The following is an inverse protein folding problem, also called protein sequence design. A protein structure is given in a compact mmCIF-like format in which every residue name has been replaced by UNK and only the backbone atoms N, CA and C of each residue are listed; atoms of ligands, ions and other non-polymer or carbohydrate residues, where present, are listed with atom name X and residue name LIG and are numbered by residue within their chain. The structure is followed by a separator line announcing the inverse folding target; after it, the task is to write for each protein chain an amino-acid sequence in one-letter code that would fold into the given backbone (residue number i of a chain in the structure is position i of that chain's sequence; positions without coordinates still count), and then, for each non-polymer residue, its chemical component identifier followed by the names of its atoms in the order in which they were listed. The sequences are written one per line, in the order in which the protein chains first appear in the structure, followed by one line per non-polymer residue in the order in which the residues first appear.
data_IF_372077637499
#
_entry.id   IF_372077637499
#
_cell.length_a   1.000
_cell.length_b   1.000
_cell.length_c   1.000
_cell.angle_alpha   90.00
_cell.angle_beta   90.00
_cell.angle_gamma   90.00
#
_symmetry.space_group_name_H-M   'P 1'
#
loop_
_entity.id
_entity.type
_entity.pdbx_description
1 polymer ?
#
# COMPACT_ATOMS: atom_id res chain seq x y z
N UNK A 1 22.24 -1.84 6.63
CA UNK A 1 20.72 -2.55 6.59
C UNK A 1 20.07 -1.70 7.90
N UNK A 2 19.32 -1.89 7.79
CA UNK A 2 18.01 -1.35 8.94
C UNK A 2 18.03 -2.49 9.91
N UNK A 3 18.30 -3.65 9.50
CA UNK A 3 18.46 -5.04 10.49
C UNK A 3 19.82 -4.84 11.39
N UNK A 4 20.53 -4.43 11.04
CA UNK A 4 22.07 -4.35 11.29
C UNK A 4 21.96 -2.72 12.62
N UNK A 5 21.09 -2.01 12.24
CA UNK A 5 21.13 -1.17 12.96
C UNK A 5 20.25 -1.47 14.62
N UNK A 6 19.30 -1.91 14.42
CA UNK A 6 18.23 -2.45 15.15
C UNK A 6 19.04 -3.30 16.09
N UNK A 7 19.91 -3.91 15.12
CA UNK A 7 21.16 -5.43 16.47
C UNK A 7 22.28 -4.50 17.48
N UNK A 8 22.74 -3.24 16.40
CA UNK A 8 23.53 -2.26 16.95
C UNK A 8 23.39 -1.31 18.09
N UNK A 9 21.87 -1.42 18.39
CA UNK A 9 21.66 0.05 18.96
C UNK A 9 21.15 -0.47 20.51
N UNK A 10 20.96 0.53 21.76
CA UNK A 10 21.52 0.58 22.64
C UNK A 10 20.54 -0.67 23.40
N UNK A 11 19.53 -0.36 23.22
CA UNK A 11 18.59 -1.68 23.57
C UNK A 11 18.95 -3.06 23.66
N UNK A 12 19.53 -3.05 22.58
CA UNK A 12 20.13 -4.48 22.50
C UNK A 12 21.76 -4.74 23.14
N UNK A 13 22.32 -3.82 22.51
CA UNK A 13 23.62 -4.15 23.33
C UNK A 13 24.10 -3.89 25.08
N UNK A 14 23.17 -3.06 25.59
CA UNK A 14 23.59 -2.67 26.98
C UNK A 14 23.20 -3.69 27.65
N UNK A 15 22.07 -4.63 27.41
CA UNK A 15 22.07 -5.69 28.35
C UNK A 15 23.45 -6.63 28.20
N UNK A 16 23.77 -7.00 26.89
CA UNK A 16 24.36 -7.66 26.63
C UNK A 16 25.73 -7.29 27.26
N UNK A 17 26.20 -5.91 27.53
CA UNK A 17 27.81 -5.62 27.85
C UNK A 17 27.07 -6.38 29.79
N UNK A 18 26.84 -5.65 29.65
CA UNK A 18 26.17 -5.80 31.56
C UNK A 18 25.99 -7.21 32.20
N UNK A 19 25.83 -8.17 30.90
CA UNK A 19 25.51 -9.67 31.32
C UNK A 19 26.93 -10.29 30.89
N UNK A 20 28.16 -9.99 30.00
CA UNK A 20 29.42 -10.73 30.00
C UNK A 20 30.48 -9.85 29.87
N UNK A 21 30.58 -8.50 30.14
CA UNK A 21 31.14 -7.78 30.71
C UNK A 21 31.42 -7.50 32.02
N UNK A 22 32.91 -7.47 32.51
CA UNK A 22 32.81 -7.08 34.04
C UNK A 22 33.05 -5.44 33.80
N UNK A 23 32.24 -4.65 34.93
CA UNK A 23 32.57 -3.77 35.37
C UNK A 23 33.87 -3.20 35.79
N UNK A 24 34.42 -2.28 36.15
CA UNK A 24 35.78 -1.16 36.55
C UNK A 24 35.93 -1.47 37.87
N UNK A 25 36.85 -0.34 38.45
CA UNK A 25 37.14 -0.60 39.74
C UNK A 25 35.73 0.14 40.61
N UNK A 26 35.56 1.41 39.17
CA UNK A 26 34.32 2.39 39.76
C UNK A 26 32.96 1.78 39.61
N UNK A 27 33.02 0.58 39.11
CA UNK A 27 31.32 -0.43 39.23
C UNK A 27 31.00 0.20 37.42
N UNK A 28 32.01 1.02 36.73
CA UNK A 28 31.04 1.45 35.25
C UNK A 28 31.78 0.03 34.26
N UNK A 29 30.75 -0.04 33.67
CA UNK A 29 31.06 -1.38 32.15
C UNK A 29 31.85 -0.13 31.17
N UNK A 30 31.97 -1.08 29.89
CA UNK A 30 32.64 -0.68 28.75
C UNK A 30 31.15 0.31 28.50
N UNK A 31 31.87 1.31 27.91
CA UNK A 31 31.01 2.14 26.79
C UNK A 31 30.15 1.36 25.41
N UNK A 32 29.00 1.90 25.33
CA UNK A 32 28.22 0.89 24.62
C UNK A 32 29.19 1.28 22.47
N UNK A 33 30.28 2.11 22.39
CA UNK A 33 30.43 2.59 21.12
C UNK A 33 31.99 1.86 20.97
N UNK A 34 32.51 1.72 22.13
CA UNK A 34 33.75 0.53 22.49
C UNK A 34 33.29 -0.89 22.00
N UNK A 35 32.47 -0.78 23.00
CA UNK A 35 32.24 -2.03 23.31
C UNK A 35 31.42 -2.52 21.18
N UNK A 36 30.79 -2.24 20.71
CA UNK A 36 30.31 -2.32 19.46
C UNK A 36 31.54 -2.06 18.25
N UNK A 37 32.56 -1.22 18.53
CA UNK A 37 33.99 -1.23 17.66
C UNK A 37 34.61 -2.70 17.82
N UNK A 38 35.15 -2.88 19.36
CA UNK A 38 35.93 -3.67 19.65
C UNK A 38 35.44 -5.43 19.77
N UNK A 39 33.85 -5.60 19.80
CA UNK A 39 33.12 -7.11 19.97
C UNK A 39 32.16 -7.75 18.70
N UNK A 40 31.65 -6.35 17.94
CA UNK A 40 30.49 -7.14 17.20
C UNK A 40 30.89 -6.55 15.71
N UNK A 41 30.50 -7.69 14.96
CA UNK A 41 31.14 -7.71 12.94
C UNK A 41 30.00 -7.74 12.97
N UNK A 42 29.35 -7.06 11.91
CA UNK A 42 27.41 -7.43 10.99
C UNK A 42 28.05 -7.81 10.00
N UNK A 43 27.55 -8.90 8.88
CA UNK A 43 28.02 -8.70 7.70
C UNK A 43 26.46 -9.32 6.93
N UNK A 44 26.26 -8.59 6.03
CA UNK A 44 24.92 -8.35 5.46
C UNK A 44 25.37 -9.06 4.24
N UNK A 45 24.55 -10.58 3.92
CA UNK A 45 25.21 -11.57 2.55
C UNK A 45 24.43 -10.45 0.88
N UNK A 46 25.58 -10.02 0.32
CA UNK A 46 24.22 -9.29 -0.59
C UNK A 46 23.57 -10.12 -0.97
N UNK A 47 22.39 -9.33 -1.60
CA UNK A 47 21.29 -9.92 -2.31
C UNK A 47 20.58 -10.81 -1.66
N UNK A 48 20.94 -10.66 -0.57
CA UNK A 48 19.77 -12.15 0.51
C UNK A 48 19.63 -10.99 1.94
N UNK A 49 18.07 -11.77 2.61
CA UNK A 49 18.02 -11.39 3.79
C UNK A 49 18.85 -11.41 5.12
N UNK A 50 19.88 -12.36 4.67
CA UNK A 50 20.69 -12.80 5.34
C UNK A 50 21.65 -11.78 6.07
N UNK A 51 21.96 -11.94 7.48
CA UNK A 51 23.14 -10.80 7.82
C UNK A 51 23.55 -11.96 8.90
N UNK A 52 25.04 -12.38 9.30
CA UNK A 52 26.20 -13.01 9.58
C UNK A 52 26.26 -11.84 10.84
N UNK A 53 26.15 -12.79 12.00
CA UNK A 53 26.55 -11.59 13.07
C UNK A 53 27.77 -12.30 13.85
N UNK A 54 28.71 -11.59 14.11
CA UNK A 54 30.08 -12.29 14.79
C UNK A 54 30.71 -11.45 16.09
N UNK A 55 30.59 -12.02 16.97
CA UNK A 55 30.96 -11.43 18.05
C UNK A 55 32.01 -12.44 18.76
N UNK A 56 33.20 -11.35 19.51
CA UNK A 56 34.23 -11.32 19.89
C UNK A 56 34.63 -11.47 21.47
N UNK A 57 35.26 -12.13 22.76
CA UNK A 57 35.10 -12.53 23.76
C UNK A 57 36.11 -12.28 24.28
N UNK A 58 36.96 -12.20 25.87
CA UNK A 58 37.98 -12.85 26.26
C UNK A 58 38.15 -14.37 26.26
N UNK A 59 36.65 -15.17 26.46
CA UNK A 59 36.63 -16.50 26.35
C UNK A 59 35.53 -17.09 25.57
N UNK A 60 36.13 -18.33 24.68
CA UNK A 60 35.05 -18.92 24.18
C UNK A 60 33.69 -18.85 24.61
N UNK A 61 33.08 -19.09 26.13
CA UNK A 61 32.11 -19.36 26.98
C UNK A 61 31.24 -17.78 26.93
N UNK A 62 31.82 -16.93 26.89
CA UNK A 62 31.70 -15.53 26.76
C UNK A 62 31.04 -14.67 25.73
N UNK A 63 31.84 -14.93 24.44
CA UNK A 63 31.39 -14.99 23.16
C UNK A 63 30.57 -15.57 22.62
N UNK A 64 29.82 -17.07 22.87
CA UNK A 64 28.79 -17.65 22.19
C UNK A 64 27.27 -17.15 23.78
N UNK A 65 27.89 -16.57 24.74
CA UNK A 65 26.88 -16.16 25.62
C UNK A 65 26.36 -14.38 25.25
N UNK A 66 27.22 -13.82 24.95
CA UNK A 66 27.15 -12.49 24.55
C UNK A 66 26.37 -12.55 23.24
N UNK A 67 26.82 -13.63 21.70
CA UNK A 67 26.39 -13.49 20.64
C UNK A 67 24.58 -14.13 20.76
N UNK A 68 24.84 -15.03 21.57
CA UNK A 68 22.75 -15.43 21.91
C UNK A 68 21.93 -14.52 22.87
N UNK A 69 22.60 -13.64 23.83
CA UNK A 69 22.17 -12.60 24.11
C UNK A 69 21.57 -11.33 23.48
N UNK A 70 22.80 -11.29 22.19
CA UNK A 70 22.52 -10.11 21.09
C UNK A 70 21.82 -10.70 20.22
N UNK A 71 21.49 -11.73 19.34
CA UNK A 71 20.78 -12.18 18.63
C UNK A 71 19.12 -12.56 19.56
N UNK A 72 18.85 -12.80 20.63
CA UNK A 72 17.82 -12.76 21.04
C UNK A 72 17.11 -11.39 21.47
N UNK A 73 17.85 -10.29 22.13
CA UNK A 73 17.45 -9.14 22.03
C UNK A 73 17.22 -8.26 20.91
N UNK A 74 17.81 -8.70 19.49
CA UNK A 74 17.55 -8.13 18.42
C UNK A 74 16.28 -8.63 17.69
N UNK A 75 15.68 -9.85 18.21
CA UNK A 75 14.45 -10.77 17.79
C UNK A 75 13.44 -9.86 18.09
N UNK A 76 13.62 -9.93 19.81
CA UNK A 76 12.73 -8.99 20.46
C UNK A 76 12.43 -8.13 20.32
N UNK A 77 13.55 -7.30 19.96
CA UNK A 77 13.28 -5.78 19.89
C UNK A 77 12.87 -5.71 18.74
N UNK A 78 13.08 -6.40 17.46
CA UNK A 78 12.69 -6.01 16.00
C UNK A 78 10.95 -6.48 16.35
N UNK A 79 10.70 -7.70 17.31
CA UNK A 79 8.73 -8.27 17.35
C UNK A 79 8.31 -6.88 17.89
N UNK A 80 8.98 -6.14 19.46
CA UNK A 80 8.67 -4.86 19.45
C UNK A 80 8.23 -3.88 18.83
N UNK A 81 9.13 -3.64 17.47
CA UNK A 81 8.73 -2.55 16.52
C UNK A 81 7.81 -2.68 15.92
N UNK A 82 7.58 -4.25 15.10
CA UNK A 82 6.57 -4.88 14.54
C UNK A 82 5.71 -4.33 15.30
N UNK A 83 5.20 -5.18 16.21
CA UNK A 83 3.83 -4.92 17.24
C UNK A 83 3.71 -3.71 17.06
N UNK A 84 4.47 -2.76 17.63
CA UNK A 84 4.01 -1.25 17.53
C UNK A 84 3.34 -0.43 16.48
N UNK A 85 4.35 -0.89 15.46
CA UNK A 85 3.91 -0.41 13.66
C UNK A 85 2.46 -0.93 13.50
N UNK A 86 2.24 -1.87 13.92
CA UNK A 86 0.98 -2.76 13.69
C UNK A 86 -0.18 -2.51 14.51
N UNK A 87 0.24 -1.63 16.04
CA UNK A 87 -0.91 -1.28 16.47
C UNK A 87 -1.15 -0.02 16.40
N UNK A 88 -0.05 0.55 15.69
CA UNK A 88 -0.44 2.18 15.23
C UNK A 88 -1.32 2.07 14.32
N UNK A 89 -0.99 1.48 13.51
CA UNK A 89 -2.08 1.11 11.93
C UNK A 89 -3.07 0.80 12.30
N UNK A 90 -3.50 -0.22 13.58
CA UNK A 90 -4.73 -0.82 13.77
C UNK A 90 -5.90 0.35 14.00
N UNK A 91 -4.69 1.17 15.57
CA UNK A 91 -5.63 2.26 16.02
C UNK A 91 -5.63 3.59 14.80
N UNK A 92 -5.14 3.82 13.98
CA UNK A 92 -5.42 4.66 13.39
C UNK A 92 -6.47 4.29 12.10
N UNK A 93 -6.99 3.02 11.67
CA UNK A 93 -7.60 2.46 11.29
C UNK A 93 -9.31 2.46 12.20
N UNK A 94 -8.97 2.44 13.45
CA UNK A 94 -9.73 1.98 14.32
C UNK A 94 -10.50 3.68 14.32
N UNK A 95 -9.78 4.59 14.55
CA UNK A 95 -10.27 5.85 13.89
C UNK A 95 -10.86 6.45 12.81
N UNK A 96 -10.48 6.04 11.86
CA UNK A 96 -11.21 6.00 10.23
C UNK A 96 -12.44 5.49 10.55
N UNK A 97 -12.62 4.08 11.23
CA UNK A 97 -13.88 3.63 11.31
C UNK A 97 -14.80 3.96 11.49
N UNK A 98 -14.44 5.04 12.91
CA UNK A 98 -14.88 5.50 13.76
C UNK A 98 -15.52 6.82 12.81
N UNK A 99 -14.80 8.15 12.23
CA UNK A 99 -15.69 8.76 11.54
C UNK A 99 -16.35 8.20 10.48
N UNK A 100 -16.32 7.23 9.81
CA UNK A 100 -16.41 6.48 8.78
C UNK A 100 -18.23 6.58 9.13
N UNK A 101 -18.55 6.01 9.93
CA UNK A 101 -19.50 5.33 10.81
C UNK A 101 -20.58 6.43 10.70
N UNK A 102 -19.86 7.78 11.35
CA UNK A 102 -20.02 9.06 12.10
C UNK A 102 -20.92 9.95 10.73
N UNK A 103 -20.19 9.81 8.92
CA UNK A 103 -20.37 10.04 8.01
C UNK A 103 -21.49 9.33 7.44
N UNK A 104 -21.49 7.67 7.60
CA UNK A 104 -22.76 7.40 7.57
C UNK A 104 -23.88 7.44 8.11
N UNK A 105 -24.11 7.79 9.11
CA UNK A 105 -24.88 8.15 10.30
C UNK A 105 -25.64 9.09 10.06
N UNK A 106 -24.85 10.20 9.46
CA UNK A 106 -25.09 11.60 8.97
C UNK A 106 -25.86 11.92 7.66
N UNK A 107 -25.48 10.88 6.66
CA UNK A 107 -26.13 10.94 5.11
C UNK A 107 -27.23 10.23 5.35
N UNK A 108 -27.42 8.98 6.32
CA UNK A 108 -28.50 8.10 6.52
C UNK A 108 -29.30 8.98 6.79
N UNK A 109 -29.34 10.50 7.75
CA UNK A 109 -30.10 10.49 8.62
C UNK A 109 -30.50 11.42 7.25
N UNK A 110 -29.68 12.60 6.86
CA UNK A 110 -29.87 13.28 5.79
C UNK A 110 -30.85 12.91 4.56
N UNK A 111 -30.90 11.60 4.24
CA UNK A 111 -31.17 11.05 3.29
C UNK A 111 -33.08 10.93 4.20
N UNK A 112 -33.20 10.11 4.93
CA UNK A 112 -34.36 9.98 5.91
C UNK A 112 -34.79 11.31 5.76
N UNK A 113 -34.60 12.09 6.27
CA UNK A 113 -35.11 13.50 6.55
C UNK A 113 -35.84 14.15 5.06
N UNK A 114 -35.19 14.00 3.98
CA UNK A 114 -35.21 14.56 2.66
C UNK A 114 -36.98 13.23 2.45
N UNK A 115 -36.95 11.94 2.81
CA UNK A 115 -37.83 11.28 2.40
C UNK A 115 -39.09 11.61 3.11
N UNK A 116 -38.96 11.93 4.52
CA UNK A 116 -40.38 12.09 5.26
C UNK A 116 -40.76 13.97 5.05
N UNK A 117 -39.83 14.57 4.74
CA UNK A 117 -40.21 16.19 3.89
C UNK A 117 -40.73 16.14 2.56
N UNK A 118 -40.42 15.14 1.46
CA UNK A 118 -41.39 14.48 -0.30
C UNK A 118 -42.07 13.88 0.30
N UNK A 119 -42.42 13.37 1.27
CA UNK A 119 -43.77 12.19 1.35
C UNK A 119 -43.38 10.91 0.16
N UNK A 120 -41.47 10.95 -0.19
CA UNK A 120 -41.34 9.80 -1.04
C UNK A 120 -40.88 8.69 -0.22
N UNK A 121 -41.41 7.41 -0.25
CA UNK A 121 -40.76 6.22 0.74
C UNK A 121 -39.82 5.56 -0.21
N UNK A 122 -39.85 5.57 -1.55
CA UNK A 122 -38.45 4.92 -2.42
C UNK A 122 -38.22 5.50 -3.42
N UNK A 123 -37.01 5.76 -4.08
CA UNK A 123 -36.72 6.20 -5.49
C UNK A 123 -37.37 5.96 -6.67
N UNK A 124 -37.64 6.12 -7.48
CA UNK A 124 -37.73 5.36 -9.11
C UNK A 124 -36.72 5.17 -9.63
N UNK A 125 -37.36 4.38 -10.57
CA UNK A 125 -36.11 3.42 -11.24
C UNK A 125 -34.86 4.22 -11.93
N UNK A 126 -35.52 5.39 -12.23
CA UNK A 126 -34.28 6.71 -12.83
C UNK A 126 -33.45 6.48 -11.83
N UNK A 127 -34.20 7.81 -10.33
CA UNK A 127 -33.13 7.70 -9.55
C UNK A 127 -31.81 6.99 -9.12
N UNK A 128 -32.70 5.49 -8.76
CA UNK A 128 -32.06 4.54 -8.24
C UNK A 128 -30.95 4.23 -9.54
N UNK A 129 -30.82 3.34 -10.34
CA UNK A 129 -30.40 3.16 -11.67
C UNK A 129 -28.95 4.37 -11.92
N UNK A 130 -29.41 6.35 -11.96
CA UNK A 130 -28.67 7.24 -11.92
C UNK A 130 -27.65 6.88 -10.91
N UNK A 131 -28.32 7.04 -9.56
CA UNK A 131 -27.36 6.89 -8.41
C UNK A 131 -26.62 5.81 -8.46
N UNK A 132 -26.76 4.52 -8.23
CA UNK A 132 -26.10 3.27 -8.49
C UNK A 132 -24.62 3.47 -9.34
N UNK A 133 -25.24 3.87 -10.84
CA UNK A 133 -24.28 4.28 -11.61
C UNK A 133 -22.80 5.93 -11.50
N UNK A 134 -23.17 6.79 -10.92
CA UNK A 134 -22.16 7.54 -9.89
C UNK A 134 -21.90 6.70 -8.67
N UNK A 135 -22.60 6.42 -8.05
CA UNK A 135 -21.82 5.38 -7.14
C UNK A 135 -20.58 4.71 -7.43
N UNK A 136 -20.52 3.64 -8.63
CA UNK A 136 -19.54 3.31 -9.18
C UNK A 136 -18.17 3.62 -9.84
N UNK A 137 -19.07 5.12 -10.37
CA UNK A 137 -18.43 6.46 -10.93
C UNK A 137 -17.15 6.77 -9.37
N UNK A 138 -18.14 7.20 -8.45
CA UNK A 138 -16.96 7.46 -6.99
C UNK A 138 -16.12 6.49 -6.47
N UNK A 139 -16.45 5.04 -6.77
CA UNK A 139 -15.96 4.09 -6.21
C UNK A 139 -14.67 3.85 -7.38
N UNK A 140 -14.77 3.83 -8.62
CA UNK A 140 -13.77 3.80 -9.80
C UNK A 140 -12.32 4.70 -8.97
N UNK A 141 -12.85 5.98 -9.34
CA UNK A 141 -11.94 7.27 -8.77
C UNK A 141 -11.91 6.94 -7.22
N UNK A 142 -11.88 6.71 -6.81
CA UNK A 142 -11.19 6.67 -5.39
C UNK A 142 -10.24 5.47 -5.39
N UNK A 143 -10.28 4.57 -6.28
CA UNK A 143 -9.50 3.69 -6.23
C UNK A 143 -8.43 3.44 -7.00
N UNK A 144 -8.54 4.48 -8.09
CA UNK A 144 -7.59 4.70 -8.83
C UNK A 144 -6.30 6.03 -8.19
N UNK A 145 -7.12 6.92 -8.07
CA UNK A 145 -6.95 8.31 -7.23
C UNK A 145 -5.68 7.69 -6.00
N UNK A 146 -6.15 6.58 -5.35
CA UNK A 146 -5.56 6.26 -4.15
C UNK A 146 -4.06 5.13 -4.96
N UNK A 147 -4.47 4.53 -6.20
CA UNK A 147 -3.16 4.07 -6.86
C UNK A 147 -2.42 4.88 -7.39
N UNK A 148 -2.84 6.07 -8.10
CA UNK A 148 -2.27 6.94 -8.88
C UNK A 148 -0.99 7.67 -7.53
N UNK A 149 -1.82 7.85 -6.47
CA UNK A 149 -1.10 8.65 -5.23
C UNK A 149 0.50 7.57 -4.96
N UNK A 150 -0.30 6.29 -4.61
CA UNK A 150 1.08 5.54 -4.18
C UNK A 150 1.86 4.97 -5.18
N UNK A 151 1.65 5.30 -6.34
CA UNK A 151 2.45 4.89 -7.37
C UNK A 151 3.51 6.35 -7.76
N UNK A 152 2.70 7.96 -7.49
CA UNK A 152 3.82 8.57 -7.07
C UNK A 152 4.66 8.81 -6.42
N UNK A 153 3.90 8.42 -4.80
CA UNK A 153 4.93 8.02 -3.75
C UNK A 153 5.90 6.85 -3.66
N UNK A 154 6.07 5.97 -4.64
CA UNK A 154 6.65 5.31 -4.79
C UNK A 154 8.13 5.48 -5.74
N UNK A 155 7.73 6.28 -6.77
CA UNK A 155 8.52 6.80 -7.89
C UNK A 155 9.27 7.89 -7.63
N UNK A 156 8.51 8.61 -6.65
CA UNK A 156 9.68 9.82 -5.84
C UNK A 156 10.43 9.12 -5.02
N UNK A 157 10.08 8.14 -4.32
CA UNK A 157 11.03 7.31 -3.09
C UNK A 157 12.26 6.81 -3.47
N UNK A 158 11.81 5.69 -5.03
CA UNK A 158 13.08 5.45 -6.04
C UNK A 158 14.07 5.96 -6.57
N UNK A 159 13.25 6.93 -7.33
CA UNK A 159 13.95 8.62 -7.54
C UNK A 159 15.02 8.31 -7.22
N UNK A 160 15.04 8.80 -5.67
CA UNK A 160 15.85 9.88 -4.98
C UNK A 160 16.99 8.74 -4.41
N UNK A 161 16.49 7.33 -4.21
CA UNK A 161 17.68 5.90 -4.36
C UNK A 161 18.73 5.90 -5.40
N UNK A 162 18.12 6.05 -6.05
CA UNK A 162 18.81 5.67 -7.79
C UNK A 162 19.40 6.97 -8.46
N UNK A 163 19.06 8.35 -7.41
CA UNK A 163 19.95 9.69 -7.36
C UNK A 163 19.70 9.88 -8.91
N UNK A 164 21.07 9.80 -10.10
CA UNK A 164 21.01 10.31 -10.96
C UNK A 164 20.74 9.60 -12.36
N UNK A 165 20.00 8.36 -12.02
CA UNK A 165 19.64 7.69 -12.97
C UNK A 165 18.41 8.27 -14.03
N UNK A 166 18.53 8.14 -15.05
CA UNK A 166 17.52 9.36 -15.63
C UNK A 166 16.69 8.45 -16.91
N UNK A 167 16.73 6.99 -16.19
CA UNK A 167 16.05 5.93 -17.44
C UNK A 167 14.82 5.60 -17.38
N UNK A 168 13.69 5.81 -18.24
CA UNK A 168 12.54 5.76 -18.09
C UNK A 168 11.72 4.71 -18.90
N UNK A 169 10.58 4.20 -18.70
CA UNK A 169 9.91 3.55 -19.62
C UNK A 169 9.65 4.25 -21.08
N UNK A 170 9.40 4.85 -20.94
CA UNK A 170 9.08 5.92 -21.93
C UNK A 170 9.55 5.57 -23.36
N UNK A 171 10.99 5.53 -23.18
CA UNK A 171 12.03 4.55 -24.15
C UNK A 171 11.68 3.64 -24.63
N UNK A 172 10.88 3.09 -24.21
CA UNK A 172 10.92 1.62 -24.32
C UNK A 172 9.43 0.41 -25.42
N UNK A 173 9.93 0.84 -26.47
CA UNK A 173 8.56 0.53 -27.43
C UNK A 173 7.78 -0.55 -26.89
N UNK A 174 8.14 -1.33 -26.36
CA UNK A 174 7.45 -2.93 -25.80
C UNK A 174 6.87 -2.54 -24.67
N UNK A 175 7.17 -1.82 -24.20
CA UNK A 175 6.65 -1.58 -22.62
C UNK A 175 5.63 -0.37 -22.92
N UNK A 176 6.07 0.45 -23.96
CA UNK A 176 4.82 1.85 -23.72
C UNK A 176 3.72 1.06 -24.98
N UNK A 177 3.79 -0.16 -25.77
CA UNK A 177 3.16 -1.02 -26.69
C UNK A 177 1.89 -1.74 -25.64
N UNK A 178 2.59 -2.49 -24.59
CA UNK A 178 1.64 -2.99 -23.09
C UNK A 178 0.82 -2.15 -22.08
N UNK A 179 1.68 -0.92 -22.24
CA UNK A 179 0.77 0.06 -21.40
C UNK A 179 -0.44 0.44 -22.44
N UNK A 180 -0.36 0.41 -23.40
CA UNK A 180 -1.41 1.07 -24.01
C UNK A 180 -2.63 -0.26 -24.54
N UNK A 181 -1.89 -1.24 -24.46
CA UNK A 181 -2.87 -2.74 -24.67
C UNK A 181 -3.24 -2.76 -23.11
N UNK A 182 -2.98 -2.62 -22.37
CA UNK A 182 -3.26 -2.11 -20.93
C UNK A 182 -4.49 -1.28 -20.57
N UNK A 183 -4.31 -0.28 -20.67
CA UNK A 183 -5.28 1.23 -21.04
C UNK A 183 -6.40 1.43 -21.72
N UNK A 184 -6.59 0.33 -22.85
CA UNK A 184 -7.45 -0.24 -23.65
C UNK A 184 -8.30 -1.03 -22.77
N UNK A 185 -7.88 -2.34 -22.56
CA UNK A 185 -8.63 -3.28 -21.57
C UNK A 185 -9.20 -2.68 -20.31
N UNK A 186 -8.31 -1.72 -19.55
CA UNK A 186 -9.01 -1.12 -18.55
C UNK A 186 -10.44 -0.20 -18.82
N UNK A 187 -9.89 0.37 -20.22
CA UNK A 187 -11.07 1.49 -20.54
C UNK A 187 -12.39 0.27 -21.01
N UNK A 188 -12.17 -0.83 -21.08
CA UNK A 188 -13.05 -2.13 -21.70
C UNK A 188 -13.63 -2.22 -20.85
N UNK A 189 -12.45 -2.79 -19.53
CA UNK A 189 -13.25 -2.92 -18.13
C UNK A 189 -14.36 -2.34 -17.25
N UNK A 190 -13.99 -0.86 -17.19
CA UNK A 190 -15.03 0.28 -17.41
C UNK A 190 -16.06 0.37 -17.94
N UNK A 191 -16.10 0.34 -19.26
CA UNK A 191 -17.42 0.54 -19.83
C UNK A 191 -17.82 -0.97 -19.84
N UNK A 192 -17.54 -1.80 -19.95
CA UNK A 192 -18.76 -3.54 -19.09
C UNK A 192 -19.70 -2.96 -18.05
N UNK A 193 -18.26 -2.17 -17.16
CA UNK A 193 -19.17 -1.69 -15.53
C UNK A 193 -20.43 -0.89 -15.74
N UNK A 194 -20.73 0.31 -17.26
CA UNK A 194 -21.78 0.48 -17.00
C UNK A 194 -23.13 -0.07 -17.54
N UNK A 195 -23.10 -1.65 -17.80
CA UNK A 195 -23.32 -2.50 -18.31
C UNK A 195 -24.08 -4.04 -17.77
N UNK A 196 -22.79 -4.11 -17.07
CA UNK A 196 -23.00 -6.03 -16.10
C UNK A 196 -22.03 -5.36 -15.18
N UNK A 197 -22.41 -6.52 -13.67
CA UNK A 197 -22.02 -6.42 -12.74
C UNK A 197 -20.48 -7.29 -12.90
N UNK A 198 -19.91 -6.98 -11.86
CA UNK A 198 -18.16 -7.80 -11.83
C UNK A 198 -18.32 -9.00 -11.50
N UNK A 199 -19.36 -9.56 -11.09
CA UNK A 199 -19.39 -11.19 -11.94
C UNK A 199 -19.98 -11.61 -13.07
N UNK A 200 -20.11 -10.69 -13.89
CA UNK A 200 -20.77 -10.99 -15.87
C UNK A 200 -19.19 -11.34 -16.00
N UNK A 201 -19.62 -12.28 -16.74
CA UNK A 201 -18.78 -13.04 -17.71
C UNK A 201 -17.64 -12.75 -19.05
N UNK A 202 -18.34 -11.49 -19.40
CA UNK A 202 -17.60 -10.41 -19.89
C UNK A 202 -16.92 -9.95 -19.23
N UNK A 203 -16.84 -9.42 -17.90
CA UNK A 203 -16.07 -8.46 -17.47
C UNK A 203 -14.93 -9.96 -16.80
N UNK A 204 -15.33 -10.70 -15.86
CA UNK A 204 -14.49 -11.80 -15.60
C UNK A 204 -13.48 -11.95 -16.76
N UNK A 205 -13.61 -11.95 -18.08
CA UNK A 205 -12.87 -13.07 -19.28
C UNK A 205 -11.94 -10.98 -19.37
N UNK A 206 -12.10 -10.02 -19.54
CA UNK A 206 -11.70 -8.98 -19.30
C UNK A 206 -10.67 -9.00 -18.38
N UNK A 207 -11.00 -8.64 -17.60
CA UNK A 207 -10.18 -8.87 -16.10
C UNK A 207 -8.72 -10.02 -15.83
N UNK A 208 -9.13 -11.10 -16.80
CA UNK A 208 -8.02 -12.44 -16.92
C UNK A 208 -7.04 -11.62 -18.26
N UNK A 209 -7.77 -10.80 -19.45
CA UNK A 209 -6.93 -10.50 -20.06
C UNK A 209 -6.11 -9.51 -19.30
N UNK A 210 -6.22 -8.59 -18.86
CA UNK A 210 -5.67 -7.23 -18.04
C UNK A 210 -4.81 -8.25 -17.11
N UNK A 211 -4.91 -9.07 -16.50
CA UNK A 211 -3.77 -9.94 -15.14
C UNK A 211 -2.86 -10.42 -16.55
N UNK A 212 -3.37 -11.23 -17.76
CA UNK A 212 -2.22 -11.63 -18.28
C UNK A 212 -1.19 -10.17 -19.19
N UNK A 213 -1.98 -9.40 -19.28
CA UNK A 213 -1.35 -8.19 -19.94
C UNK A 213 -0.54 -7.44 -18.86
N UNK A 214 -0.73 -7.00 -17.50
CA UNK A 214 0.25 -6.79 -16.20
C UNK A 214 1.23 -8.07 -15.99
N UNK A 215 0.94 -9.36 -16.51
CA UNK A 215 2.16 -10.12 -16.15
C UNK A 215 3.17 -9.67 -17.38
N UNK A 216 3.01 -9.74 -18.38
CA UNK A 216 3.77 -9.64 -19.68
C UNK A 216 4.34 -8.47 -19.48
N UNK A 217 3.99 -7.06 -18.81
CA UNK A 217 4.28 -5.60 -18.27
C UNK A 217 6.07 -6.15 -16.89
N UNK A 218 5.29 -6.42 -16.74
CA UNK A 218 6.07 -7.10 -15.18
C UNK A 218 7.51 -8.05 -15.94
N UNK A 219 7.04 -8.43 -16.59
CA UNK A 219 8.41 -9.57 -17.10
C UNK A 219 9.53 -8.59 -17.89
N UNK A 220 8.65 -7.60 -18.96
CA UNK A 220 9.18 -7.03 -19.75
C UNK A 220 10.21 -5.76 -19.03
N UNK A 221 9.60 -5.02 -18.30
CA UNK A 221 10.20 -4.38 -17.02
C UNK A 221 11.18 -4.78 -16.44
N UNK A 222 11.32 -6.16 -15.70
CA UNK A 222 12.13 -7.15 -15.28
C UNK A 222 13.51 -7.61 -16.25
N UNK A 223 13.22 -7.23 -17.51
CA UNK A 223 14.04 -7.93 -18.25
C UNK A 223 14.61 -6.21 -18.84
N UNK A 224 14.62 -5.55 -19.23
CA UNK A 224 14.53 -3.92 -18.74
C UNK A 224 15.84 -4.16 -18.15
N UNK A 225 15.65 -3.53 -16.87
CA UNK A 225 15.91 -3.80 -15.55
C UNK A 225 17.16 -4.65 -15.17
N UNK A 226 17.63 -6.00 -15.59
CA UNK A 226 18.46 -6.23 -16.13
C UNK A 226 19.24 -5.99 -16.78
N UNK A 227 18.93 -5.61 -17.99
CA UNK A 227 19.82 -4.72 -19.35
C UNK A 227 20.90 -3.45 -18.82
N UNK A 228 19.75 -2.64 -17.89
CA UNK A 228 20.46 -1.50 -18.00
C UNK A 228 21.51 -0.85 -16.82
N UNK A 229 21.51 -2.55 -16.15
CA UNK A 229 22.55 -2.47 -14.87
C UNK A 229 23.89 -3.33 -15.54
N UNK A 230 24.52 -2.65 -15.70
CA UNK A 230 26.17 -3.70 -15.52
C UNK A 230 26.58 -4.35 -14.98
N UNK A 231 26.00 -5.22 -14.38
CA UNK A 231 25.82 -6.12 -13.17
C UNK A 231 25.49 -6.79 -12.15
N UNK A 232 25.72 -7.57 -11.51
CA UNK A 232 25.33 -7.66 -10.69
C UNK A 232 24.83 -7.67 -9.35
N UNK A 233 24.62 -5.81 -9.46
CA UNK A 233 23.50 -5.65 -8.66
C UNK A 233 22.08 -5.16 -8.60
N UNK A 234 21.76 -6.77 -7.63
CA UNK A 234 20.24 -6.81 -7.73
C UNK A 234 20.20 -5.70 -6.81
N UNK A 235 20.07 -5.05 -6.05
CA UNK A 235 19.55 -4.06 -5.93
C UNK A 235 19.14 -2.54 -6.68
N UNK A 236 19.81 -2.02 -6.98
CA UNK A 236 20.24 -1.55 -8.50
C UNK A 236 19.10 -1.87 -9.24
N UNK A 237 19.11 -3.01 -9.67
CA UNK A 237 17.72 -4.04 -10.50
C UNK A 237 17.10 -3.57 -10.25
N UNK A 238 16.56 -3.77 -8.68
CA UNK A 238 15.68 -3.76 -8.14
C UNK A 238 14.78 -2.74 -7.96
N UNK A 239 15.94 -1.87 -7.85
CA UNK A 239 15.18 -0.40 -7.71
C UNK A 239 14.87 0.54 -9.30
N UNK A 240 15.27 0.41 -10.31
CA UNK A 240 15.14 0.55 -11.85
C UNK A 240 13.64 -0.23 -12.46
N UNK A 241 13.25 -1.81 -11.94
CA UNK A 241 12.14 -2.08 -12.10
C UNK A 241 11.59 -1.49 -11.47
N UNK A 242 11.01 -1.17 -10.12
CA UNK A 242 10.42 -0.35 -9.41
C UNK A 242 9.98 0.74 -9.82
N UNK A 243 11.06 1.61 -10.29
CA UNK A 243 11.19 3.03 -10.73
C UNK A 243 10.02 2.44 -11.90
N UNK A 244 10.41 1.86 -12.96
CA UNK A 244 9.49 1.38 -14.09
C UNK A 244 7.91 1.33 -13.95
N UNK A 245 7.62 0.08 -13.04
CA UNK A 245 6.69 -0.06 -12.60
C UNK A 245 5.68 0.59 -12.26
N UNK A 246 6.35 1.39 -11.11
CA UNK A 246 5.87 2.67 -10.58
C UNK A 246 5.45 3.59 -11.43
N UNK A 247 6.02 4.21 -12.64
CA UNK A 247 5.89 4.74 -13.75
C UNK A 247 4.60 4.87 -15.05
N UNK A 248 4.95 3.43 -15.09
CA UNK A 248 3.50 2.42 -15.65
C UNK A 248 2.30 2.53 -15.27
N UNK A 249 2.19 2.46 -13.57
CA UNK A 249 0.88 2.20 -12.66
C UNK A 249 -0.13 3.85 -12.80
N UNK A 250 1.02 4.81 -12.87
CA UNK A 250 1.03 6.19 -13.19
C UNK A 250 0.09 6.72 -14.00
N UNK A 251 0.86 6.22 -15.52
CA UNK A 251 -0.17 6.03 -16.64
C UNK A 251 -1.70 5.30 -16.62
N UNK A 252 -1.42 3.86 -16.37
CA UNK A 252 -2.68 3.59 -16.19
C UNK A 252 -3.60 3.95 -15.47
N UNK A 253 -3.08 4.37 -13.95
CA UNK A 253 -4.33 5.43 -13.47
C UNK A 253 -4.63 6.27 -13.96
N UNK A 254 -4.16 7.40 -14.70
CA UNK A 254 -4.38 8.60 -14.88
C UNK A 254 -5.36 8.19 -16.13
N UNK A 255 -4.78 7.38 -17.33
CA UNK A 255 -5.70 6.82 -18.19
C UNK A 255 -7.21 6.50 -17.81
N UNK A 256 -7.26 5.92 -16.66
CA UNK A 256 -8.46 5.39 -15.83
C UNK A 256 -9.36 6.69 -15.57
N UNK A 257 -8.60 7.06 -15.15
CA UNK A 257 -9.29 8.61 -14.42
C UNK A 257 -9.95 8.91 -15.46
N UNK A 258 -9.19 9.48 -16.47
CA UNK A 258 -9.47 9.72 -17.73
C UNK A 258 -10.90 9.52 -18.27
N UNK A 259 -10.86 8.00 -18.20
CA UNK A 259 -12.02 7.37 -19.08
C UNK A 259 -13.40 7.47 -17.99
N UNK A 260 -13.24 7.22 -16.43
CA UNK A 260 -13.92 7.77 -15.73
C UNK A 260 -14.54 9.20 -15.67
N UNK A 261 -13.68 9.95 -15.94
CA UNK A 261 -14.38 11.37 -16.12
C UNK A 261 -15.27 11.71 -17.22
N UNK A 262 -15.00 10.95 -18.46
CA UNK A 262 -15.79 11.16 -19.64
C UNK A 262 -17.07 9.98 -19.23
N UNK A 263 -17.21 9.28 -18.22
CA UNK A 263 -18.30 8.20 -18.00
C UNK A 263 -19.29 8.80 -16.73
N UNK A 264 -18.60 9.96 -16.02
CA UNK A 264 -19.55 10.98 -15.23
C UNK A 264 -19.89 11.70 -16.17
N UNK A 265 -19.03 12.21 -17.15
CA UNK A 265 -20.03 13.26 -18.32
C UNK A 265 -21.37 12.79 -18.84
N UNK A 266 -21.19 11.54 -19.14
CA UNK A 266 -22.65 10.92 -19.85
C UNK A 266 -23.46 10.82 -18.81
N UNK A 267 -23.30 10.23 -17.55
CA UNK A 267 -24.29 10.26 -16.38
C UNK A 267 -25.11 11.65 -16.08
N UNK A 268 -23.47 13.05 -15.87
CA UNK A 268 -24.55 13.95 -15.93
C UNK A 268 -25.65 14.07 -16.68
N UNK A 269 -25.68 14.26 -17.83
CA UNK A 269 -26.12 14.36 -18.66
C UNK A 269 -27.48 13.36 -18.58
N UNK A 270 -27.69 12.32 -18.06
CA UNK A 270 -28.98 11.76 -17.50
C UNK A 270 -29.30 12.38 -15.73
N UNK A 271 -28.55 13.14 -14.82
CA UNK A 271 -29.05 13.93 -14.21
C UNK A 271 -29.59 15.06 -14.42
N UNK A 272 -29.00 16.30 -15.55
CA UNK A 272 -29.94 16.91 -16.05
C UNK A 272 -31.07 17.08 -16.53
N UNK A 273 -31.53 15.64 -17.02
CA UNK A 273 -32.96 15.33 -17.20
C UNK A 273 -33.70 14.94 -16.16
N UNK A 274 -33.58 14.76 -15.12
CA UNK A 274 -34.04 14.58 -13.60
C UNK A 274 -34.89 16.14 -13.01
N UNK A 275 -35.86 16.53 -12.54
CA UNK A 275 -36.20 17.32 -11.67
C UNK A 275 -35.23 17.62 -10.33
N UNK A 276 -35.54 19.01 -10.33
CA UNK A 276 -34.91 19.63 -8.96
C UNK A 276 -35.00 18.67 -7.51
N UNK A 277 -36.16 18.19 -7.49
CA UNK A 277 -36.25 17.24 -6.22
C UNK A 277 -35.59 15.93 -6.28
N UNK A 278 -35.78 15.14 -7.88
CA UNK A 278 -35.15 14.17 -8.10
C UNK A 278 -33.35 14.36 -8.25
N UNK A 279 -33.16 15.56 -8.13
CA UNK A 279 -31.81 15.66 -8.26
C UNK A 279 -30.92 16.02 -7.04
N UNK A 280 -31.94 16.31 -6.02
CA UNK A 280 -31.65 16.52 -4.45
C UNK A 280 -31.47 15.15 -3.94
N UNK A 281 -32.67 13.93 -4.35
CA UNK A 281 -32.76 12.82 -4.02
C UNK A 281 -31.36 11.77 -4.28
N UNK A 282 -31.00 12.35 -5.38
CA UNK A 282 -30.16 11.50 -6.07
C UNK A 282 -28.68 12.04 -5.64
N UNK A 283 -28.64 13.27 -5.16
CA UNK A 283 -27.37 13.48 -4.57
C UNK A 283 -27.17 12.91 -3.06
N UNK A 284 -28.57 12.66 -2.24
CA UNK A 284 -28.39 12.15 -0.77
C UNK A 284 -28.23 10.78 -0.98
N UNK A 285 -28.93 10.20 -1.75
CA UNK A 285 -28.67 8.85 -2.15
C UNK A 285 -26.92 7.82 -2.38
N UNK A 286 -26.82 8.68 -3.44
CA UNK A 286 -25.47 8.78 -3.65
C UNK A 286 -24.28 9.00 -2.63
N UNK A 287 -24.45 9.74 -1.71
CA UNK A 287 -23.74 10.50 -0.85
C UNK A 287 -24.13 8.76 0.73
N UNK A 288 -24.95 8.48 0.83
CA UNK A 288 -25.09 7.54 1.34
C UNK A 288 -24.76 6.39 1.22
N UNK A 289 -24.84 5.66 0.16
CA UNK A 289 -24.33 4.81 -0.86
C UNK A 289 -22.89 4.66 -0.76
N UNK A 290 -21.66 6.04 -1.04
CA UNK A 290 -20.44 5.97 -0.98
C UNK A 290 -20.41 5.91 0.40
N UNK A 291 -20.75 6.58 1.28
CA UNK A 291 -20.64 5.93 2.51
C UNK A 291 -20.47 4.50 3.91
N UNK A 292 -21.30 4.34 2.86
CA UNK A 292 -21.83 2.72 2.92
C UNK A 292 -20.43 2.15 2.79
N UNK A 293 -20.52 2.11 1.45
CA UNK A 293 -18.75 1.20 1.17
C UNK A 293 -17.68 1.79 1.32
N UNK A 294 -17.35 2.72 1.47
CA UNK A 294 -16.36 3.24 2.52
C UNK A 294 -16.09 2.83 3.87
N UNK A 295 -17.53 2.85 4.36
CA UNK A 295 -17.67 1.90 6.00
C UNK A 295 -17.37 0.76 5.67
N UNK A 296 -17.75 -0.11 4.85
CA UNK A 296 -17.71 -1.49 4.82
C UNK A 296 -16.15 -2.09 4.41
N UNK A 297 -15.50 -0.86 3.43
CA UNK A 297 -14.31 -1.17 2.98
C UNK A 297 -12.90 -0.80 3.95
N UNK A 298 -13.41 0.42 5.18
CA UNK A 298 -12.67 0.09 6.30
C UNK A 298 -12.89 -0.85 7.18
N UNK A 299 -14.08 -1.20 7.51
CA UNK A 299 -14.37 -2.25 8.25
C UNK A 299 -13.70 -3.43 8.73
N UNK A 300 -13.65 -3.96 7.30
CA UNK A 300 -12.98 -5.28 6.41
C UNK A 300 -11.05 -4.94 6.75
N UNK A 301 -10.55 -3.77 6.35
CA UNK A 301 -8.97 -3.27 6.54
C UNK A 301 -9.29 -3.57 8.04
N UNK A 302 -9.39 -3.11 9.18
CA UNK A 302 -9.63 -2.98 10.42
C UNK A 302 -9.84 -4.24 10.91
N UNK A 303 -10.42 -5.16 10.34
CA UNK A 303 -10.27 -6.77 10.81
C UNK A 303 -9.13 -7.60 10.13
N UNK A 304 -8.51 -7.19 9.14
CA UNK A 304 -7.35 -7.68 8.65
C UNK A 304 -6.13 -6.81 9.47
N UNK A 305 -5.92 -5.28 9.78
CA UNK A 305 -4.91 -4.94 10.56
C UNK A 305 -5.42 -5.59 11.96
N UNK A 306 -6.47 -6.02 12.60
CA UNK A 306 -6.33 -6.78 14.01
C UNK A 306 -5.80 -7.96 14.15
N UNK A 307 -5.88 -8.60 12.81
CA UNK A 307 -4.74 -10.11 12.29
C UNK A 307 -3.88 -9.78 12.70
N UNK A 308 -3.47 -8.81 11.70
CA UNK A 308 -1.91 -8.45 11.60
C UNK A 308 -0.97 -8.32 12.93
N UNK A 309 -1.66 -7.68 13.72
CA UNK A 309 -1.36 -7.16 15.13
C UNK A 309 -1.31 -8.87 15.98
N UNK A 310 -2.22 -9.30 16.14
CA UNK A 310 -2.07 -10.87 16.38
C UNK A 310 -1.09 -11.94 16.16
N UNK A 311 -0.80 -11.75 14.60
CA UNK A 311 0.13 -12.89 14.34
C UNK A 311 1.59 -12.37 14.65
N UNK A 312 1.88 -11.50 14.94
CA UNK A 312 3.21 -11.06 15.20
C UNK A 312 3.57 -10.87 16.97
N UNK A 313 2.18 -11.76 17.97
CA UNK A 313 2.73 -12.28 18.48
C UNK A 313 2.75 -13.37 19.20
N UNK A 314 2.69 -14.41 17.83
CA UNK A 314 2.94 -15.78 18.03
C UNK A 314 4.60 -15.93 17.45
#
# INVERSE_FOLDING_TARGET
STYAEILKSRSVVVPVIEATEEANDDGKYPRYEDYLKARVTTNPFKDTEIMQVSVTAKTAEDAQKANQLLVNGFLSRLTELVRGEQKTTRLFIEERVKSSKQELNDAETKLTQFKKENNVLSPDNQVKMTADKLTMVDKLRAENQVALEAARSRNAAVSRQLQNNTASVADNNVITALQKQLATLETQRINYLDKYTEKHPKVLEVNKEIAGIRQSLNTEIARIASLETSSTNMVHQGLLADKFKSEAEMKVAQSNLNTISELEGRYNEDVQRLSETEQQYLSLLRDSKVAQEIYVMLAKRLEEAKVAEVAVST
#
